data_IF_132196488633
#
_entry.id   IF_132196488633
#
_cell.length_a   1.000
_cell.length_b   1.000
_cell.length_c   1.000
_cell.angle_alpha   90.00
_cell.angle_beta   90.00
_cell.angle_gamma   90.00
#
_symmetry.space_group_name_H-M   'P 1'
#
loop_
_entity.id
_entity.type
_entity.pdbx_description
1 polymer ?
#
# COMPACT_ATOMS: atom_id res chain seq x y z
N UNK A 1 -77.71 20.52 22.18
CA UNK A 1 -77.63 21.06 23.56
C UNK A 1 -76.30 21.11 23.83
N UNK A 2 -75.98 21.96 24.50
CA UNK A 2 -74.83 23.01 24.99
C UNK A 2 -73.73 23.20 24.09
N UNK A 3 -73.17 24.34 23.63
CA UNK A 3 -72.73 25.54 24.49
C UNK A 3 -71.19 24.96 24.48
N UNK A 4 -70.18 26.21 24.56
CA UNK A 4 -70.25 27.21 24.24
C UNK A 4 -68.34 27.82 23.34
N UNK A 5 -67.70 28.83 23.89
CA UNK A 5 -66.76 29.42 22.28
C UNK A 5 -65.57 29.90 22.55
N UNK A 6 -64.91 30.35 21.94
CA UNK A 6 -63.70 31.35 22.17
C UNK A 6 -62.82 31.17 22.28
N UNK A 7 -61.32 31.23 21.30
CA UNK A 7 -60.63 32.62 21.36
C UNK A 7 -59.59 32.57 19.97
N UNK A 8 -60.07 34.27 19.70
CA UNK A 8 -58.94 35.11 18.57
C UNK A 8 -57.47 34.71 18.97
N UNK A 9 -57.02 34.49 17.80
CA UNK A 9 -55.88 34.71 17.79
C UNK A 9 -55.09 35.55 16.34
N UNK A 10 -55.22 37.06 16.03
CA UNK A 10 -54.43 37.26 14.80
C UNK A 10 -52.90 37.51 14.98
N UNK A 11 -52.30 36.39 13.78
CA UNK A 11 -51.04 37.41 13.85
C UNK A 11 -50.46 37.63 12.23
N UNK A 12 -49.95 38.86 11.60
CA UNK A 12 -49.65 38.77 10.60
C UNK A 12 -48.71 38.61 9.81
N UNK A 13 -48.45 38.33 8.40
CA UNK A 13 -47.81 38.13 7.87
C UNK A 13 -46.72 39.16 7.52
N UNK A 14 -45.44 38.72 7.73
CA UNK A 14 -44.21 39.32 7.40
C UNK A 14 -42.71 38.50 7.42
N UNK A 15 -42.38 38.48 6.18
CA UNK A 15 -41.38 38.02 5.49
C UNK A 15 -40.96 39.42 5.15
N UNK A 16 -39.60 39.12 4.99
CA UNK A 16 -37.85 38.40 4.79
C UNK A 16 -36.89 39.31 5.96
N UNK A 17 -35.59 38.27 5.43
CA UNK A 17 -34.49 39.23 5.45
C UNK A 17 -33.40 37.45 5.31
N UNK A 18 -33.00 37.48 4.18
CA UNK A 18 -31.34 36.87 4.32
C UNK A 18 -30.55 37.83 4.83
N UNK A 19 -30.13 36.89 5.81
CA UNK A 19 -28.60 37.59 5.85
C UNK A 19 -27.75 36.35 6.83
N UNK A 20 -27.51 35.21 5.76
CA UNK A 20 -26.88 34.22 6.40
C UNK A 20 -25.03 34.70 5.50
N UNK A 21 -24.36 35.53 5.77
CA UNK A 21 -22.97 36.00 5.45
C UNK A 21 -22.37 34.54 6.26
N UNK A 22 -22.17 33.61 5.70
CA UNK A 22 -21.19 32.71 6.04
C UNK A 22 -20.39 32.53 5.32
N UNK A 23 -19.23 33.08 5.55
CA UNK A 23 -17.58 33.43 5.23
C UNK A 23 -17.68 31.93 5.31
N UNK A 24 -17.85 31.50 4.32
CA UNK A 24 -16.52 30.00 3.54
C UNK A 24 -15.18 30.61 3.34
N UNK A 25 -14.26 30.47 4.67
CA UNK A 25 -12.80 30.30 4.42
C UNK A 25 -12.76 29.36 3.47
N UNK A 26 -12.43 29.38 2.26
CA UNK A 26 -11.74 28.21 1.96
C UNK A 26 -10.59 27.79 2.21
N UNK A 27 -10.81 26.76 2.79
CA UNK A 27 -9.57 25.95 3.09
C UNK A 27 -8.63 25.62 2.13
N UNK A 28 -7.53 26.16 1.42
CA UNK A 28 -6.66 25.85 0.73
C UNK A 28 -6.00 24.59 1.31
N UNK A 29 -6.35 22.97 1.09
CA UNK A 29 -5.58 21.96 1.07
C UNK A 29 -4.32 22.49 0.99
N UNK A 30 -3.73 22.27 2.50
CA UNK A 30 -2.51 22.71 2.44
C UNK A 30 -1.35 20.96 2.36
N UNK A 31 -1.22 20.99 0.74
CA UNK A 31 -0.41 19.54 0.46
C UNK A 31 0.92 19.90 1.22
N UNK A 32 1.29 19.24 1.70
CA UNK A 32 2.59 19.12 2.53
C UNK A 32 3.60 18.81 1.09
N UNK A 33 4.72 19.63 0.86
CA UNK A 33 5.47 19.38 -0.23
C UNK A 33 5.97 18.22 -0.36
N UNK A 34 6.48 17.36 1.06
CA UNK A 34 7.24 15.98 0.96
C UNK A 34 6.17 14.79 0.64
N UNK A 35 4.94 15.20 0.76
CA UNK A 35 3.83 14.16 0.24
C UNK A 35 3.76 14.12 -1.35
N UNK A 36 3.71 15.36 -1.48
CA UNK A 36 3.76 15.70 -3.27
C UNK A 36 4.48 14.95 -4.07
N UNK A 37 6.04 15.12 -3.26
CA UNK A 37 6.89 14.86 -4.01
C UNK A 37 7.16 12.97 -3.95
N UNK A 38 6.80 12.42 -2.49
CA UNK A 38 6.79 11.24 -2.54
C UNK A 38 5.86 10.54 -3.45
N UNK A 39 4.30 10.85 -3.68
CA UNK A 39 3.78 10.46 -4.74
C UNK A 39 4.28 10.70 -6.03
N UNK A 40 4.47 11.61 -6.45
CA UNK A 40 5.55 11.94 -8.32
C UNK A 40 6.45 10.43 -7.94
N UNK A 41 7.09 10.15 -7.09
CA UNK A 41 8.27 9.10 -6.97
C UNK A 41 7.37 8.00 -7.21
N UNK A 42 6.87 7.42 -6.64
CA UNK A 42 5.77 6.54 -6.79
C UNK A 42 5.16 6.05 -8.02
N UNK A 43 4.32 7.89 -8.48
CA UNK A 43 3.90 7.44 -10.44
C UNK A 43 5.03 7.25 -11.08
N UNK A 44 6.25 8.21 -11.02
CA UNK A 44 7.71 7.68 -11.88
C UNK A 44 7.86 6.75 -12.00
N UNK A 45 8.11 5.47 -11.16
CA UNK A 45 8.54 4.78 -11.16
C UNK A 45 7.76 3.16 -10.44
N UNK A 46 6.41 3.20 -10.31
CA UNK A 46 5.54 2.13 -10.42
C UNK A 46 5.33 1.63 -11.53
N UNK A 47 5.09 0.69 -12.28
CA UNK A 47 4.38 0.30 -12.71
C UNK A 47 2.77 0.57 -13.65
N UNK A 48 2.12 1.02 -14.52
CA UNK A 48 0.50 0.62 -14.69
C UNK A 48 0.20 -0.60 -14.33
N UNK A 49 -0.73 -1.10 -13.47
CA UNK A 49 -1.59 -1.69 -12.84
C UNK A 49 -1.98 -3.06 -14.10
N UNK A 50 -1.73 -2.83 -15.24
CA UNK A 50 -1.62 -3.92 -16.71
C UNK A 50 -0.52 -4.52 -16.87
N UNK A 51 0.35 -3.73 -16.69
CA UNK A 51 1.83 -4.34 -16.66
C UNK A 51 2.33 -4.58 -14.83
N UNK A 52 1.79 -4.57 -13.87
CA UNK A 52 2.36 -4.38 -12.46
C UNK A 52 2.31 -6.06 -12.29
N UNK A 53 1.66 -6.55 -12.72
CA UNK A 53 1.64 -8.39 -11.68
C UNK A 53 3.02 -8.70 -12.80
N UNK A 54 2.61 -8.91 -14.10
CA UNK A 54 3.70 -9.03 -15.23
C UNK A 54 5.19 -8.47 -14.56
N UNK A 55 5.33 -7.68 -14.74
CA UNK A 55 7.04 -6.87 -14.73
C UNK A 55 7.63 -7.84 -13.09
N UNK A 56 6.73 -7.94 -12.29
CA UNK A 56 6.94 -8.40 -10.64
C UNK A 56 7.32 -9.82 -10.97
N UNK A 57 6.39 -10.58 -11.76
CA UNK A 57 6.44 -12.05 -12.49
C UNK A 57 7.75 -11.94 -12.46
N UNK A 58 8.07 -11.80 -13.67
CA UNK A 58 9.04 -11.53 -14.72
C UNK A 58 10.56 -11.59 -13.67
N UNK A 59 10.20 -10.61 -13.28
CA UNK A 59 11.53 -9.99 -12.36
C UNK A 59 12.01 -10.77 -10.80
N UNK A 60 11.00 -11.48 -10.45
CA UNK A 60 11.22 -12.35 -9.36
C UNK A 60 11.96 -13.98 -9.60
N UNK A 61 11.50 -14.50 -10.94
CA UNK A 61 11.47 -15.49 -11.56
C UNK A 61 13.23 -15.37 -12.31
N UNK A 62 13.51 -14.33 -12.57
CA UNK A 62 14.13 -13.88 -13.16
C UNK A 62 15.57 -14.34 -12.15
N UNK A 63 15.37 -13.29 -11.08
CA UNK A 63 16.25 -13.19 -9.90
C UNK A 63 16.52 -14.60 -9.39
N UNK A 64 15.59 -15.43 -8.91
CA UNK A 64 15.02 -16.50 -8.45
C UNK A 64 15.87 -17.97 -9.35
N UNK A 65 15.65 -18.08 -10.46
CA UNK A 65 16.45 -18.46 -11.52
C UNK A 65 17.99 -18.61 -11.63
N UNK A 66 18.37 -17.49 -11.39
CA UNK A 66 19.89 -16.79 -11.07
C UNK A 66 20.19 -17.67 -10.04
N UNK A 67 19.86 -17.02 -9.17
CA UNK A 67 20.45 -18.24 -7.80
C UNK A 67 20.34 -19.14 -7.49
N UNK A 68 18.93 -20.25 -7.77
CA UNK A 68 18.97 -21.46 -7.88
C UNK A 68 19.67 -22.25 -9.11
N UNK A 69 20.32 -21.30 -10.17
CA UNK A 69 20.91 -22.02 -11.40
C UNK A 69 20.14 -22.92 -12.38
N UNK A 70 18.54 -22.32 -12.43
CA UNK A 70 17.62 -23.36 -13.17
C UNK A 70 16.33 -22.52 -13.36
N UNK A 71 15.73 -22.87 -13.90
CA UNK A 71 14.15 -22.08 -14.29
C UNK A 71 13.19 -22.14 -13.02
N UNK A 72 12.55 -21.30 -12.61
CA UNK A 72 11.65 -21.49 -11.48
C UNK A 72 10.14 -20.78 -11.74
N UNK A 73 9.19 -21.19 -10.90
CA UNK A 73 8.28 -20.25 -10.93
C UNK A 73 7.53 -19.70 -9.53
N UNK A 74 7.60 -18.37 -9.09
CA UNK A 74 7.40 -17.79 -8.02
C UNK A 74 5.49 -17.10 -8.27
N UNK A 75 5.33 -17.97 -6.94
CA UNK A 75 3.94 -17.02 -6.47
C UNK A 75 4.37 -16.04 -4.91
N UNK A 76 4.02 -15.21 -5.20
CA UNK A 76 4.26 -14.34 -3.98
C UNK A 76 2.56 -13.45 -3.39
N UNK A 77 2.67 -13.14 -2.79
CA UNK A 77 2.18 -12.02 -1.86
C UNK A 77 2.52 -10.97 -0.88
N UNK A 78 1.80 -9.60 -0.82
CA UNK A 78 2.19 -8.60 -0.41
C UNK A 78 2.05 -8.58 1.11
N UNK A 79 3.32 -8.47 1.79
CA UNK A 79 3.51 -8.24 3.40
C UNK A 79 3.24 -6.54 3.36
N UNK A 80 2.07 -5.85 2.81
CA UNK A 80 2.55 -4.53 3.25
C UNK A 80 1.39 -3.84 1.76
N UNK A 81 0.50 -3.31 1.85
CA UNK A 81 -0.36 -3.16 0.82
C UNK A 81 0.72 -1.58 0.17
N UNK A 82 0.38 -1.60 -1.17
CA UNK A 82 1.19 -0.37 -1.66
C UNK A 82 2.49 -0.18 -1.78
N UNK A 83 3.01 0.50 -2.55
CA UNK A 83 4.54 1.08 -2.22
C UNK A 83 4.95 1.88 -0.96
N UNK A 84 6.14 1.80 -0.66
CA UNK A 84 6.52 1.90 0.73
C UNK A 84 7.86 3.35 -0.02
N UNK A 85 7.70 4.22 0.68
CA UNK A 85 8.64 5.11 0.07
C UNK A 85 9.62 5.78 1.42
N UNK A 86 10.92 6.02 1.33
CA UNK A 86 11.48 7.12 2.89
C UNK A 86 12.48 7.98 1.67
N UNK A 87 12.12 9.08 1.94
CA UNK A 87 13.22 9.95 1.39
C UNK A 87 12.79 10.35 -0.40
N UNK A 88 14.21 10.21 -1.12
CA UNK A 88 14.74 10.14 -2.16
C UNK A 88 14.40 8.72 -2.67
N UNK A 89 14.49 7.80 -2.24
CA UNK A 89 14.91 6.64 -2.85
C UNK A 89 13.85 5.69 -3.65
N UNK A 90 13.73 4.99 -4.39
CA UNK A 90 12.86 4.13 -5.51
C UNK A 90 11.68 3.65 -4.25
N UNK A 91 10.49 3.58 -4.81
CA UNK A 91 9.76 2.78 -4.07
C UNK A 91 9.92 1.33 -3.92
N UNK A 92 8.99 1.22 -2.73
CA UNK A 92 9.39 -0.24 -2.04
C UNK A 92 8.16 -1.14 -1.71
N UNK A 93 8.47 -2.47 -2.59
CA UNK A 93 6.82 -2.92 -2.13
C UNK A 93 7.71 -4.43 -1.20
N UNK A 94 7.10 -5.17 0.06
CA UNK A 94 7.78 -6.14 0.93
C UNK A 94 6.59 -7.40 0.39
N UNK A 95 7.42 -8.57 -0.05
CA UNK A 95 6.52 -9.42 -0.52
C UNK A 95 6.70 -10.49 0.44
N UNK A 96 5.79 -11.67 0.46
CA UNK A 96 6.27 -13.68 0.95
C UNK A 96 6.22 -13.58 -0.22
N UNK A 97 6.90 -15.05 -0.74
CA UNK A 97 7.57 -15.38 -1.71
C UNK A 97 7.37 -17.06 -1.88
N UNK A 98 7.16 -17.64 -2.33
CA UNK A 98 6.88 -19.39 -2.75
C UNK A 98 7.47 -19.35 -3.42
N UNK A 99 8.47 -20.52 -4.12
CA UNK A 99 9.46 -20.54 -5.18
C UNK A 99 9.11 -22.06 -5.74
N UNK A 100 9.44 -22.51 -6.59
CA UNK A 100 8.68 -23.81 -7.27
C UNK A 100 9.47 -23.89 -8.28
N UNK A 101 10.33 -25.29 -8.77
CA UNK A 101 10.53 -25.80 -9.78
C UNK A 101 9.90 -26.87 -10.57
N UNK A 102 9.31 -26.11 -11.55
CA UNK A 102 8.29 -27.30 -12.21
C UNK A 102 7.29 -27.00 -10.75
N UNK A 103 6.65 -28.15 -10.53
CA UNK A 103 5.41 -28.16 -9.37
C UNK A 103 6.19 -28.43 -8.17
N UNK A 104 7.46 -28.69 -7.91
CA UNK A 104 7.94 -29.28 -6.86
C UNK A 104 8.38 -27.90 -6.08
N UNK A 105 7.56 -27.70 -4.53
CA UNK A 105 8.27 -26.52 -3.64
C UNK A 105 9.42 -27.15 -3.68
N UNK A 106 10.55 -25.77 -3.77
CA UNK A 106 11.79 -25.44 -3.66
C UNK A 106 12.04 -25.23 -2.01
N UNK A 107 11.85 -23.57 -1.66
CA UNK A 107 11.70 -22.72 -0.88
C UNK A 107 10.57 -21.42 -1.09
N UNK A 108 10.27 -21.21 0.12
CA UNK A 108 9.69 -19.72 0.69
C UNK A 108 10.64 -18.71 1.60
N UNK A 109 10.20 -17.24 1.13
CA UNK A 109 11.10 -16.31 2.28
C UNK A 109 10.20 -14.71 1.75
N UNK A 110 10.80 -14.18 2.58
CA UNK A 110 10.10 -12.49 2.36
C UNK A 110 11.40 -11.92 1.77
N UNK A 111 10.74 -11.28 0.70
CA UNK A 111 11.41 -10.08 -0.19
C UNK A 111 11.70 -8.96 -0.35
N UNK A 112 12.25 -8.24 -0.32
CA UNK A 112 12.32 -6.59 -0.61
C UNK A 112 12.37 -5.96 -2.18
N UNK A 113 11.69 -5.36 -2.85
CA UNK A 113 11.77 -5.21 -3.92
C UNK A 113 11.19 -3.56 -4.28
N UNK A 114 12.50 -2.90 -5.18
CA UNK A 114 12.76 -1.72 -5.13
C UNK A 114 11.81 -1.89 -7.36
N UNK A 115 10.54 -0.60 -7.56
CA UNK A 115 10.16 -0.27 -8.26
C UNK A 115 11.15 0.62 -9.02
N UNK A 116 11.49 0.33 -10.09
CA UNK A 116 12.80 1.27 -11.26
C UNK A 116 12.10 1.78 -12.16
N UNK A 117 11.56 2.64 -12.48
CA UNK A 117 11.32 3.17 -14.47
C UNK A 117 9.89 3.39 -14.40
N UNK A 118 9.19 2.11 -14.14
CA UNK A 118 8.06 1.47 -14.53
C UNK A 118 8.39 0.24 -15.65
N UNK A 119 9.87 -0.20 -14.97
CA UNK A 119 10.21 -1.14 -16.16
C UNK A 119 10.23 -2.25 -15.52
N UNK A 120 10.58 -2.58 -14.15
CA UNK A 120 11.48 -3.59 -13.90
C UNK A 120 11.26 -3.21 -12.09
N UNK A 121 11.13 -4.43 -10.96
CA UNK A 121 11.17 -4.67 -10.20
C UNK A 121 12.55 -5.30 -9.67
N UNK A 122 13.54 -4.68 -8.97
CA UNK A 122 15.12 -5.29 -8.53
C UNK A 122 14.50 -5.80 -6.91
N UNK A 123 14.80 -7.00 -7.13
CA UNK A 123 15.20 -7.63 -6.01
C UNK A 123 16.50 -7.07 -5.19
N UNK A 124 16.36 -6.15 -4.32
CA UNK A 124 17.74 -5.69 -3.34
C UNK A 124 17.71 -6.59 -2.03
N UNK A 125 16.76 -7.55 -1.55
CA UNK A 125 16.76 -8.76 -0.04
C UNK A 125 15.93 -9.38 -0.59
N UNK A 126 16.11 -10.54 -0.02
CA UNK A 126 15.74 -11.96 0.36
C UNK A 126 16.37 -12.61 1.43
N UNK A 127 15.47 -12.95 2.33
CA UNK A 127 15.29 -13.86 3.29
C UNK A 127 14.21 -14.83 3.48
N UNK A 128 15.48 -15.73 3.47
CA UNK A 128 14.62 -17.67 3.28
C UNK A 128 13.84 -17.81 4.71
N UNK A 129 13.09 -18.51 4.62
CA UNK A 129 12.55 -19.11 5.80
C UNK A 129 13.64 -19.83 6.81
N UNK A 130 13.98 -20.46 5.98
CA UNK A 130 15.34 -21.19 6.96
C UNK A 130 16.09 -20.17 7.75
N UNK A 131 16.73 -19.18 7.13
CA UNK A 131 16.79 -18.08 8.06
C UNK A 131 16.69 -17.16 8.80
N UNK A 132 15.05 -16.67 8.66
CA UNK A 132 13.98 -16.61 9.32
C UNK A 132 13.92 -17.48 10.43
N UNK A 133 14.05 -18.64 10.31
CA UNK A 133 13.85 -19.75 11.65
C UNK A 133 14.90 -20.09 12.59
N UNK A 134 16.23 -19.59 12.02
CA UNK A 134 17.23 -19.60 12.33
C UNK A 134 17.82 -18.68 13.14
N UNK A 135 17.29 -17.28 12.61
CA UNK A 135 17.45 -15.88 13.30
C UNK A 135 16.88 -14.85 13.21
N UNK A 136 16.06 -15.06 13.83
CA UNK A 136 14.20 -14.35 13.88
C UNK A 136 14.49 -12.84 13.81
N UNK A 137 15.04 -12.47 14.80
CA UNK A 137 15.82 -10.46 14.71
C UNK A 137 16.37 -10.44 13.80
N UNK A 138 16.65 -11.11 13.00
CA UNK A 138 18.11 -10.35 11.83
C UNK A 138 16.44 -9.84 10.32
N UNK A 139 15.43 -10.10 10.49
CA UNK A 139 14.47 -9.44 9.82
C UNK A 139 14.69 -8.30 9.76
N UNK A 140 14.23 -7.76 11.06
CA UNK A 140 14.64 -5.61 11.27
C UNK A 140 15.58 -5.35 11.00
N UNK A 141 16.71 -6.17 10.11
CA UNK A 141 17.60 -5.17 10.18
C UNK A 141 17.31 -4.45 7.92
N UNK A 142 16.26 -5.54 7.88
CA UNK A 142 15.65 -5.69 6.46
C UNK A 142 14.48 -4.65 6.15
N UNK A 143 13.51 -5.35 7.13
CA UNK A 143 12.31 -5.11 7.01
C UNK A 143 11.62 -4.29 8.20
N UNK A 144 10.75 -2.99 7.65
CA UNK A 144 10.10 -2.32 8.41
C UNK A 144 9.30 -3.07 9.35
N UNK A 145 9.16 -2.81 11.07
CA UNK A 145 8.61 -3.55 11.78
C UNK A 145 7.30 -4.21 11.83
N UNK A 146 6.35 -3.38 11.38
CA UNK A 146 5.01 -3.95 10.49
C UNK A 146 4.90 -4.86 10.00
N UNK A 147 6.02 -5.13 8.63
CA UNK A 147 6.47 -6.18 7.85
C UNK A 147 6.48 -7.50 8.41
N UNK A 148 7.56 -6.92 9.49
CA UNK A 148 8.12 -8.17 10.20
C UNK A 148 6.67 -8.99 11.12
N UNK A 149 6.20 -8.23 11.76
CA UNK A 149 4.81 -9.21 12.43
C UNK A 149 4.12 -9.71 11.19
N UNK A 150 3.90 -9.27 10.24
CA UNK A 150 3.59 -10.04 9.08
C UNK A 150 4.49 -11.49 8.40
N UNK A 151 5.78 -10.99 8.54
CA UNK A 151 6.67 -12.52 8.45
C UNK A 151 6.56 -13.55 9.57
N UNK A 152 6.83 -12.75 10.42
CA UNK A 152 5.95 -14.08 11.90
C UNK A 152 5.13 -14.89 11.92
N UNK A 153 3.87 -14.63 11.52
CA UNK A 153 2.65 -14.96 11.31
C UNK A 153 2.93 -15.72 10.08
N UNK A 154 3.76 -15.84 8.85
CA UNK A 154 3.64 -16.62 7.97
C UNK A 154 4.57 -17.80 8.45
N UNK A 155 5.28 -18.05 10.00
CA UNK A 155 6.17 -19.24 9.94
C UNK A 155 5.63 -19.87 11.25
N UNK A 156 4.50 -19.62 11.41
CA UNK A 156 3.66 -20.46 12.44
C UNK A 156 3.30 -21.48 11.93
#
# INVERSE_FOLDING_TARGET
MRTRPVFRALLLLSAPLFNNCNGQATQTPTHNPLQQIQESHIEANVPDESRFAAFMQRDLEEYFSDDYGKKVTVQWEFLREGATQSGVAYPKYYLWTKIYVGEKFLNEGAVRVAAIEKTTFEVTNFVSIDEIKKKKQDIYLVFPAPVCEKIKAKIH
#
